data_IF_826194951625
#
_entry.id   IF_826194951625
#
_cell.length_a   1.000
_cell.length_b   1.000
_cell.length_c   1.000
_cell.angle_alpha   90.00
_cell.angle_beta   90.00
_cell.angle_gamma   90.00
#
_symmetry.space_group_name_H-M   'P 1'
#
loop_
_entity.id
_entity.type
_entity.pdbx_description
1 polymer ?
#
# COMPACT_ATOMS: atom_id res chain seq x y z
N UNK A 1 5.82 32.06 -14.53
CA UNK A 1 5.61 30.40 -14.68
C UNK A 1 5.81 29.90 -13.51
N UNK A 2 6.47 30.51 -11.75
CA UNK A 2 5.91 29.60 -10.69
C UNK A 2 4.59 29.37 -9.80
N UNK A 3 3.76 30.41 -10.38
CA UNK A 3 2.76 30.65 -9.92
C UNK A 3 1.71 29.14 -9.82
N UNK A 4 2.09 28.77 -11.93
CA UNK A 4 1.17 27.62 -11.95
C UNK A 4 1.47 26.02 -11.68
N UNK A 5 2.80 26.06 -11.68
CA UNK A 5 3.56 24.92 -10.87
C UNK A 5 3.11 24.87 -9.71
N UNK A 6 3.36 25.76 -8.87
CA UNK A 6 3.20 25.90 -7.08
C UNK A 6 1.63 25.70 -7.30
N UNK A 7 0.46 26.35 -7.78
CA UNK A 7 -0.76 26.19 -7.47
C UNK A 7 -1.52 24.77 -7.70
N UNK A 8 -0.38 23.79 -8.58
CA UNK A 8 -0.79 23.02 -9.15
C UNK A 8 0.23 21.50 -7.83
N UNK A 9 0.98 21.58 -7.54
CA UNK A 9 1.78 21.33 -6.49
C UNK A 9 0.69 21.59 -5.50
N UNK A 10 0.74 22.64 -5.25
CA UNK A 10 -0.33 23.01 -3.65
C UNK A 10 -2.01 22.21 -4.38
N UNK A 11 -2.19 22.63 -5.30
CA UNK A 11 -3.61 21.60 -5.39
C UNK A 11 -3.64 19.88 -5.69
N UNK A 12 -2.49 19.53 -5.81
CA UNK A 12 -2.22 17.92 -5.51
C UNK A 12 -1.89 17.82 -4.06
N UNK A 13 -1.11 18.56 -3.33
CA UNK A 13 -0.88 18.62 -1.80
C UNK A 13 -2.33 19.19 -1.19
N UNK A 14 -3.43 19.81 -1.65
CA UNK A 14 -4.31 20.10 -1.15
C UNK A 14 -5.63 18.60 -1.33
N UNK A 15 -4.95 18.71 -2.30
CA UNK A 15 -6.08 17.30 -2.98
C UNK A 15 -5.78 16.06 -1.50
N UNK A 16 -4.42 15.98 -1.66
CA UNK A 16 -4.12 14.54 -0.86
C UNK A 16 -4.43 14.99 0.75
N UNK A 17 -4.25 16.06 1.28
CA UNK A 17 -4.08 16.61 2.54
C UNK A 17 -5.91 16.17 2.42
N UNK A 18 -6.54 16.75 2.08
CA UNK A 18 -7.97 16.56 1.78
C UNK A 18 -8.72 15.64 1.85
N UNK A 19 -8.05 14.46 0.85
CA UNK A 19 -8.23 13.14 1.10
C UNK A 19 -7.53 12.12 2.59
N UNK A 20 -6.71 12.64 2.83
CA UNK A 20 -6.00 12.45 4.01
C UNK A 20 -6.95 12.80 5.09
N UNK A 21 -7.34 14.47 4.87
CA UNK A 21 -8.57 14.52 6.15
C UNK A 21 -9.83 14.45 6.17
N UNK A 22 -10.32 14.16 5.31
CA UNK A 22 -11.41 12.96 4.60
C UNK A 22 -11.45 11.83 5.40
N UNK A 23 -10.47 11.30 5.17
CA UNK A 23 -10.21 9.87 5.62
C UNK A 23 -9.83 9.78 7.35
N UNK A 24 -9.46 10.86 7.50
CA UNK A 24 -9.22 11.12 8.92
C UNK A 24 -10.77 11.52 10.11
N UNK A 25 -11.52 12.34 8.87
CA UNK A 25 -13.20 12.57 10.28
C UNK A 25 -14.26 11.62 9.40
N UNK A 26 -13.94 10.62 8.73
CA UNK A 26 -13.92 9.38 8.71
C UNK A 26 -14.01 8.19 9.52
N UNK A 27 -12.59 8.15 10.01
CA UNK A 27 -12.18 7.67 10.97
C UNK A 27 -12.35 7.81 12.38
N UNK A 28 -12.57 9.08 12.71
CA UNK A 28 -13.18 10.21 13.54
C UNK A 28 -14.68 9.61 14.01
N UNK A 29 -15.74 9.64 13.03
CA UNK A 29 -16.69 9.69 12.54
C UNK A 29 -17.48 7.61 12.72
N UNK A 30 -16.50 6.89 12.59
CA UNK A 30 -16.48 5.49 12.26
C UNK A 30 -15.94 5.30 13.97
N UNK A 31 -15.74 5.83 14.72
CA UNK A 31 -14.92 5.65 16.10
C UNK A 31 -15.47 6.35 16.66
N UNK A 32 -16.75 7.23 16.51
CA UNK A 32 -17.55 7.72 17.57
C UNK A 32 -18.81 7.06 17.22
N UNK A 33 -18.84 6.30 15.88
CA UNK A 33 -20.41 5.44 15.77
C UNK A 33 -20.01 4.04 16.64
N UNK A 34 -18.90 3.39 16.89
CA UNK A 34 -18.84 2.35 17.31
C UNK A 34 -18.78 2.35 19.08
N UNK A 35 -20.25 3.30 19.35
CA UNK A 35 -20.73 3.43 20.97
C UNK A 35 -20.38 2.00 21.77
N UNK A 36 -19.66 0.74 21.65
CA UNK A 36 -19.24 0.04 22.73
C UNK A 36 -18.20 0.34 23.62
N UNK A 37 -19.28 1.61 24.32
CA UNK A 37 -18.36 1.60 26.21
C UNK A 37 -18.75 0.57 26.53
N UNK A 38 -17.97 0.00 26.90
CA UNK A 38 -17.17 -1.39 28.40
C UNK A 38 -17.69 -0.18 29.13
N UNK A 39 -19.16 -0.65 29.95
CA UNK A 39 -19.27 0.40 30.80
C UNK A 39 -18.67 -0.62 31.86
N UNK A 40 -17.91 -0.52 32.86
CA UNK A 40 -17.64 -1.51 33.47
C UNK A 40 -18.71 -1.04 34.54
N UNK A 41 -19.86 -1.92 35.04
CA UNK A 41 -20.77 -2.23 35.45
C UNK A 41 -20.68 -3.27 36.38
N UNK A 42 -19.85 -2.87 37.39
CA UNK A 42 -19.77 -3.38 38.88
C UNK A 42 -18.37 -4.30 39.10
N UNK A 43 -17.38 -4.39 38.13
CA UNK A 43 -16.33 -4.44 37.99
C UNK A 43 -15.76 -6.34 37.34
N UNK A 44 -16.96 -6.15 36.08
CA UNK A 44 -17.08 -7.52 35.26
C UNK A 44 -16.73 -6.88 34.09
N UNK A 45 -15.64 -8.09 33.49
CA UNK A 45 -16.08 -7.39 31.97
C UNK A 45 -17.11 -8.02 31.19
N UNK A 46 -17.53 -7.50 30.45
CA UNK A 46 -19.03 -7.63 29.86
C UNK A 46 -18.80 -7.67 28.65
N UNK A 47 -18.74 -8.49 27.59
CA UNK A 47 -19.08 -8.20 26.12
C UNK A 47 -19.44 -7.43 25.41
N UNK A 48 -19.52 -7.46 24.38
CA UNK A 48 -20.59 -6.17 23.61
C UNK A 48 -21.65 -6.99 23.46
N UNK A 49 -22.24 -8.37 23.96
CA UNK A 49 -23.62 -8.77 23.79
C UNK A 49 -23.79 -8.75 24.96
N UNK A 50 -23.64 -8.55 26.22
CA UNK A 50 -23.92 -8.23 27.35
C UNK A 50 -23.60 -9.56 28.37
N UNK A 51 -22.49 -10.19 28.07
CA UNK A 51 -22.36 -11.87 28.26
C UNK A 51 -21.52 -11.41 29.34
N UNK A 52 -20.98 -11.71 30.50
CA UNK A 52 -20.20 -11.44 32.07
C UNK A 52 -18.81 -13.01 31.21
N UNK A 53 -17.75 -12.01 30.69
CA UNK A 53 -16.50 -13.58 30.69
C UNK A 53 -16.17 -13.44 32.10
N UNK A 54 -15.98 -14.92 32.74
CA UNK A 54 -14.95 -15.64 33.84
C UNK A 54 -13.97 -15.34 33.72
N UNK A 55 -13.52 -14.65 34.51
CA UNK A 55 -11.82 -14.22 35.06
C UNK A 55 -11.71 -15.69 35.18
N UNK A 56 -11.40 -16.59 34.70
CA UNK A 56 -10.23 -17.74 35.03
C UNK A 56 -8.85 -17.58 35.31
N UNK A 57 -8.69 -16.32 36.28
CA UNK A 57 -6.88 -16.82 36.84
C UNK A 57 -6.69 -17.50 37.75
N UNK A 58 -6.51 -18.91 37.58
CA UNK A 58 -5.76 -19.92 39.10
C UNK A 58 -4.59 -19.38 38.52
N UNK A 59 -3.83 -19.10 39.75
CA UNK A 59 -2.69 -19.09 39.44
C UNK A 59 -1.56 -20.35 39.71
N UNK A 60 -1.16 -20.55 38.45
CA UNK A 60 -0.15 -22.17 37.88
C UNK A 60 1.13 -21.87 39.02
N UNK A 61 1.26 -22.03 40.36
CA UNK A 61 2.62 -21.59 39.99
C UNK A 61 3.95 -23.26 40.23
N UNK A 62 4.66 -22.48 39.37
CA UNK A 62 5.61 -23.30 38.60
C UNK A 62 6.56 -23.92 39.85
N UNK A 63 7.02 -25.56 39.77
CA UNK A 63 7.90 -25.89 40.70
C UNK A 63 9.72 -25.71 40.34
N UNK A 64 9.72 -25.28 40.85
CA UNK A 64 11.83 -24.98 40.15
C UNK A 64 12.15 -25.94 40.54
N UNK A 65 13.00 -26.22 39.63
CA UNK A 65 13.65 -27.47 39.00
C UNK A 65 14.68 -26.99 38.56
N UNK A 66 16.20 -26.73 39.35
CA UNK A 66 17.35 -27.62 38.98
C UNK A 66 18.35 -27.16 37.87
N UNK A 67 18.94 -26.24 38.68
CA UNK A 67 20.65 -25.75 37.58
C UNK A 67 21.01 -26.54 36.94
N UNK A 68 21.07 -26.56 35.55
CA UNK A 68 22.10 -26.71 35.21
C UNK A 68 22.70 -26.18 34.13
N UNK A 69 24.16 -25.37 34.57
CA UNK A 69 24.75 -24.86 33.80
C UNK A 69 24.83 -25.13 32.52
N UNK A 70 24.29 -24.40 31.58
CA UNK A 70 24.57 -24.52 30.10
C UNK A 70 25.71 -23.82 29.83
N UNK A 71 26.49 -24.46 28.92
CA UNK A 71 28.14 -24.06 28.38
C UNK A 71 27.67 -22.43 27.90
N UNK A 72 28.51 -21.46 28.50
CA UNK A 72 27.65 -20.37 27.85
C UNK A 72 27.66 -20.14 25.71
N UNK A 73 26.76 -19.75 25.55
CA UNK A 73 26.44 -20.14 24.25
C UNK A 73 27.59 -18.75 23.49
N UNK A 74 28.36 -19.77 23.22
CA UNK A 74 29.59 -18.88 22.21
C UNK A 74 28.63 -18.22 20.97
N UNK A 75 28.48 -16.76 21.19
CA UNK A 75 27.84 -16.13 20.18
C UNK A 75 29.01 -15.71 18.83
N UNK A 76 28.52 -17.02 18.31
CA UNK A 76 29.79 -17.74 17.11
C UNK A 76 29.01 -16.64 15.75
N UNK A 77 29.59 -15.33 15.60
CA UNK A 77 29.24 -15.08 14.28
C UNK A 77 27.95 -15.76 12.92
N UNK A 78 28.31 -17.14 13.29
CA UNK A 78 27.69 -18.06 12.67
C UNK A 78 26.25 -17.79 12.40
N UNK A 79 25.51 -16.88 13.92
CA UNK A 79 24.07 -17.05 14.20
C UNK A 79 24.08 -15.77 13.11
N UNK A 80 24.46 -15.09 12.72
CA UNK A 80 23.53 -13.72 11.94
C UNK A 80 23.14 -14.31 10.58
N UNK A 81 23.98 -14.85 10.02
CA UNK A 81 23.94 -15.00 8.14
C UNK A 81 22.74 -17.06 8.65
N UNK A 82 22.46 -17.57 9.90
CA UNK A 82 21.86 -18.49 9.89
C UNK A 82 20.34 -17.94 10.29
N UNK A 83 20.54 -16.66 11.06
CA UNK A 83 19.55 -16.24 11.70
C UNK A 83 18.67 -15.54 10.67
N UNK A 84 19.10 -14.72 9.66
CA UNK A 84 19.17 -14.25 8.40
C UNK A 84 18.25 -15.27 7.32
N UNK A 85 18.89 -16.50 7.25
CA UNK A 85 18.31 -17.34 6.12
C UNK A 85 17.48 -18.26 7.27
N UNK A 86 16.89 -18.03 8.41
CA UNK A 86 16.11 -18.51 8.79
C UNK A 86 15.06 -17.61 9.28
N UNK A 87 14.88 -16.84 8.77
CA UNK A 87 13.93 -15.88 9.33
C UNK A 87 12.33 -16.00 8.42
N UNK A 88 11.70 -15.41 9.08
CA UNK A 88 9.54 -15.89 8.27
C UNK A 88 10.41 -14.93 7.02
N UNK A 89 11.03 -14.18 6.23
CA UNK A 89 11.47 -14.18 5.16
C UNK A 89 11.76 -15.19 4.04
N UNK A 90 12.58 -16.21 4.41
CA UNK A 90 12.94 -17.12 3.42
C UNK A 90 11.97 -18.42 3.89
N UNK A 91 10.92 -18.65 4.87
CA UNK A 91 10.00 -19.75 4.97
C UNK A 91 9.17 -19.96 3.79
N UNK A 92 9.07 -18.57 2.74
CA UNK A 92 8.17 -18.59 1.72
C UNK A 92 8.89 -19.50 0.65
N UNK A 93 9.89 -19.52 0.58
CA UNK A 93 10.93 -20.71 -0.58
C UNK A 93 10.97 -21.69 -0.02
N UNK A 94 11.32 -21.75 1.38
CA UNK A 94 11.39 -23.40 1.26
C UNK A 94 10.40 -24.43 1.65
N UNK A 95 8.89 -23.80 1.73
CA UNK A 95 7.65 -24.66 1.51
C UNK A 95 6.41 -23.50 1.08
N UNK A 96 6.41 -23.71 -0.50
CA UNK A 96 4.79 -22.85 -0.67
C UNK A 96 3.41 -23.70 -0.40
N UNK A 97 3.29 -24.76 0.42
CA UNK A 97 2.34 -25.54 0.34
C UNK A 97 1.86 -25.44 2.09
N UNK A 98 2.03 -24.68 3.46
CA UNK A 98 1.60 -24.74 4.66
C UNK A 98 1.62 -23.42 5.16
N UNK A 99 2.66 -22.43 4.15
CA UNK A 99 2.29 -21.13 4.78
C UNK A 99 0.67 -20.07 4.12
N UNK A 100 1.05 -19.64 5.48
CA UNK A 100 -0.24 -18.29 4.97
C UNK A 100 0.05 -16.95 4.47
N UNK A 101 -0.67 -18.01 3.17
CA UNK A 101 -0.46 -17.24 2.09
C UNK A 101 -0.06 -15.85 2.12
N UNK A 102 -1.37 -15.41 2.14
CA UNK A 102 -1.69 -13.92 2.28
C UNK A 102 -0.48 -13.05 2.90
N UNK A 103 -0.03 -13.52 4.20
CA UNK A 103 1.16 -12.30 4.57
C UNK A 103 2.36 -12.56 4.08
N UNK A 104 2.86 -13.70 3.80
CA UNK A 104 4.45 -13.73 2.93
C UNK A 104 3.90 -13.04 1.27
N UNK A 105 2.93 -12.99 0.35
CA UNK A 105 2.91 -12.26 -1.06
C UNK A 105 2.87 -10.82 -0.51
N UNK A 106 2.16 -10.40 0.78
CA UNK A 106 2.26 -8.94 1.25
C UNK A 106 3.82 -8.23 1.19
N UNK A 107 4.18 -9.43 2.77
CA UNK A 107 5.53 -8.93 2.72
C UNK A 107 6.44 -8.98 0.89
N UNK A 108 6.44 -9.77 0.69
CA UNK A 108 6.72 -9.74 -0.61
C UNK A 108 6.14 -8.42 -1.95
N UNK A 109 5.51 -7.99 -1.66
CA UNK A 109 5.03 -7.26 -1.87
C UNK A 109 5.60 -5.70 -1.94
N UNK A 110 5.11 -5.65 -0.35
CA UNK A 110 6.11 -3.99 0.05
C UNK A 110 7.82 -4.39 -0.08
N UNK A 111 8.34 -5.71 0.02
CA UNK A 111 9.73 -5.11 -0.90
C UNK A 111 9.88 -4.89 -2.02
N UNK A 112 9.18 -5.46 -2.95
CA UNK A 112 9.11 -5.27 -4.59
C UNK A 112 9.00 -3.59 -4.63
N UNK A 113 8.03 -2.87 -4.10
CA UNK A 113 7.70 -1.39 -3.92
C UNK A 113 8.55 -0.70 -3.52
N UNK A 114 9.21 -1.19 -2.33
CA UNK A 114 10.44 -0.71 -1.80
C UNK A 114 12.14 -0.70 -2.46
N UNK A 115 12.30 -1.42 -3.31
CA UNK A 115 12.67 -1.59 -4.63
C UNK A 115 12.60 -0.61 -5.47
N UNK A 116 11.61 -0.91 -6.03
CA UNK A 116 11.29 0.02 -7.21
C UNK A 116 11.05 1.40 -6.65
N UNK A 117 10.50 1.80 -5.82
CA UNK A 117 10.78 3.26 -4.44
C UNK A 117 12.25 3.75 -4.59
N UNK A 118 13.22 3.22 -3.88
CA UNK A 118 14.89 3.09 -4.49
C UNK A 118 15.65 2.85 -5.21
N UNK A 119 14.96 2.09 -6.06
CA UNK A 119 15.41 2.37 -7.93
C UNK A 119 15.09 3.47 -8.46
N UNK A 120 14.03 3.95 -8.52
CA UNK A 120 13.55 5.03 -9.10
C UNK A 120 14.68 6.41 -8.61
N UNK A 121 14.48 6.89 -7.33
CA UNK A 121 15.35 7.65 -6.49
C UNK A 121 16.47 7.50 -6.75
N UNK A 122 17.49 6.40 -7.06
CA UNK A 122 18.85 6.08 -7.45
C UNK A 122 18.60 6.51 -9.41
N UNK A 123 17.42 6.32 -10.09
CA UNK A 123 18.30 6.51 -10.92
C UNK A 123 17.53 7.91 -11.76
N UNK A 124 16.96 8.78 -10.50
CA UNK A 124 16.93 10.05 -10.81
C UNK A 124 18.19 10.91 -10.20
N UNK A 125 18.70 10.17 -9.49
CA UNK A 125 20.18 10.74 -8.78
C UNK A 125 21.00 10.17 -10.25
N UNK A 126 20.98 9.45 -11.11
CA UNK A 126 22.22 9.28 -12.09
C UNK A 126 22.95 8.11 -11.34
N UNK A 127 22.83 7.89 -9.97
CA UNK A 127 23.99 7.27 -9.90
C UNK A 127 23.14 5.66 -8.98
N UNK A 128 24.27 4.65 -9.33
CA UNK A 128 25.27 4.42 -10.34
C UNK A 128 25.60 4.38 -11.66
N UNK A 129 26.28 4.63 -12.71
CA UNK A 129 26.17 5.07 -13.94
C UNK A 129 25.26 4.00 -14.46
N UNK A 130 25.86 2.62 -14.37
CA UNK A 130 25.30 1.25 -14.81
C UNK A 130 23.89 1.29 -14.09
N UNK A 131 22.81 0.76 -15.43
CA UNK A 131 21.71 0.60 -14.73
C UNK A 131 21.57 -0.86 -14.45
N UNK A 132 22.64 -1.60 -14.52
CA UNK A 132 22.53 -2.82 -13.59
C UNK A 132 22.54 -2.54 -12.12
N UNK A 133 24.20 -2.34 -12.28
CA UNK A 133 24.32 -2.06 -10.59
C UNK A 133 23.33 -1.01 -9.54
N UNK A 134 22.82 -0.44 -10.70
CA UNK A 134 21.60 0.36 -9.96
C UNK A 134 20.51 -0.22 -9.43
N UNK A 135 19.72 -1.41 -9.89
CA UNK A 135 18.76 -2.57 -10.04
C UNK A 135 19.53 -3.51 -9.00
N UNK A 136 20.69 -3.46 -8.96
CA UNK A 136 21.16 -4.34 -7.62
C UNK A 136 21.35 -3.85 -6.61
N UNK A 137 21.79 -2.28 -6.68
CA UNK A 137 21.62 -1.65 -5.27
C UNK A 137 20.28 -1.60 -4.71
N UNK A 138 18.99 -0.80 -5.69
CA UNK A 138 18.15 -1.28 -4.87
C UNK A 138 17.72 -2.46 -4.27
N UNK A 139 18.17 -3.49 -4.80
CA UNK A 139 17.40 -4.98 -4.29
C UNK A 139 18.23 -4.98 -2.83
N UNK A 140 19.39 -4.72 -2.79
CA UNK A 140 20.29 -4.93 -1.46
C UNK A 140 19.65 -3.60 -0.41
N UNK A 141 19.53 -2.42 -0.96
CA UNK A 141 19.07 -1.68 0.41
C UNK A 141 17.08 -1.81 0.53
N UNK A 142 16.35 -2.25 -0.70
CA UNK A 142 15.47 -2.68 -0.09
C UNK A 142 15.10 -3.85 0.46
N UNK A 143 15.92 -5.18 0.23
CA UNK A 143 15.83 -5.72 1.14
C UNK A 143 16.27 -5.91 2.63
N UNK A 144 17.14 -4.83 2.76
CA UNK A 144 17.61 -4.32 4.25
C UNK A 144 16.69 -3.61 5.12
N UNK A 145 15.78 -2.81 4.32
CA UNK A 145 14.83 -2.17 4.55
C UNK A 145 13.92 -2.58 5.27
N UNK A 146 13.29 -3.69 4.36
CA UNK A 146 12.19 -5.00 4.44
C UNK A 146 12.75 -5.81 5.47
N UNK A 147 13.81 -6.36 5.22
CA UNK A 147 14.02 -7.60 6.35
C UNK A 147 13.91 -7.53 8.11
N UNK A 148 13.84 -5.68 8.47
CA UNK A 148 13.69 -5.34 9.77
C UNK A 148 12.32 -4.72 9.92
N UNK A 149 11.13 -5.63 9.10
CA UNK A 149 9.82 -5.59 9.32
C UNK A 149 9.35 -7.02 9.60
N UNK A 150 8.60 -7.10 10.43
CA UNK A 150 7.72 -8.28 10.96
C UNK A 150 6.43 -8.39 10.08
N UNK A 151 6.32 -9.94 9.94
CA UNK A 151 5.28 -9.98 9.10
C UNK A 151 3.92 -9.53 9.94
N UNK A 152 4.07 -9.59 11.34
CA UNK A 152 2.98 -9.20 12.37
C UNK A 152 2.82 -8.28 12.54
N UNK A 153 3.89 -7.35 12.63
CA UNK A 153 4.07 -5.66 12.74
C UNK A 153 3.85 -5.07 11.08
N UNK A 154 3.94 -5.99 9.92
CA UNK A 154 2.91 -5.32 8.32
C UNK A 154 1.36 -5.50 9.03
N UNK A 155 1.03 -6.33 9.26
CA UNK A 155 -0.14 -7.14 9.20
C UNK A 155 -1.17 -6.10 10.60
N UNK A 156 -0.64 -5.82 11.65
CA UNK A 156 -1.00 -5.38 12.91
C UNK A 156 -0.99 -3.46 12.14
N UNK A 157 -0.26 -3.07 11.70
CA UNK A 157 -0.01 -1.70 10.73
C UNK A 157 -0.66 -1.52 9.89
N UNK A 158 -1.55 -2.95 8.96
CA UNK A 158 -2.79 -3.09 8.51
C UNK A 158 -3.81 -2.98 8.54
N UNK A 159 -3.74 -3.38 9.65
CA UNK A 159 -5.17 -3.81 11.05
C UNK A 159 -5.64 -2.99 11.86
N UNK A 160 -4.32 -2.31 12.76
CA UNK A 160 -4.78 -1.24 13.17
C UNK A 160 -5.16 0.05 13.02
N UNK A 161 -5.13 0.33 11.88
CA UNK A 161 -5.94 1.28 10.94
C UNK A 161 -5.94 0.49 9.49
N UNK A 162 -7.91 0.03 9.55
CA UNK A 162 -8.83 -0.36 9.02
C UNK A 162 -8.50 0.82 7.47
N UNK A 163 -8.80 1.86 7.63
CA UNK A 163 -8.72 3.36 6.82
C UNK A 163 -7.14 3.54 6.05
N UNK A 164 -6.52 3.46 7.33
CA UNK A 164 -4.90 3.63 6.73
C UNK A 164 -4.38 2.64 5.80
N UNK A 165 -4.72 1.56 6.21
CA UNK A 165 -4.31 0.23 5.57
C UNK A 165 -4.68 0.22 3.92
N UNK A 166 -5.91 0.19 4.30
CA UNK A 166 -6.68 0.60 2.91
C UNK A 166 -6.08 1.48 1.82
N UNK A 167 -5.91 2.74 2.98
CA UNK A 167 -4.80 3.92 2.11
C UNK A 167 -4.15 3.91 1.48
N UNK A 168 -3.20 3.18 2.41
CA UNK A 168 -1.26 2.82 2.02
C UNK A 168 -1.44 1.70 0.77
N UNK A 169 -2.56 1.17 1.17
CA UNK A 169 -2.58 -0.41 -0.26
C UNK A 169 -2.85 0.61 -1.09
N UNK A 170 -3.56 1.51 -1.42
CA UNK A 170 -3.96 1.67 -2.53
C UNK A 170 -3.37 3.22 -2.99
N UNK A 171 -2.64 3.74 -1.55
CA UNK A 171 -1.64 5.43 -2.43
C UNK A 171 -0.40 4.86 -2.46
N UNK A 172 -0.09 3.91 -2.39
CA UNK A 172 1.65 3.62 -2.45
C UNK A 172 1.89 3.11 -4.09
N UNK A 173 0.92 2.26 -4.15
CA UNK A 173 0.78 1.02 -5.98
C UNK A 173 0.97 2.76 -6.84
N UNK A 174 -0.23 3.60 -6.52
CA UNK A 174 -0.25 4.81 -6.99
C UNK A 174 0.87 5.63 -7.08
N UNK A 175 1.69 6.00 -6.26
CA UNK A 175 2.99 6.92 -6.07
C UNK A 175 4.09 6.19 -6.57
N UNK A 176 4.40 5.06 -6.40
CA UNK A 176 5.51 3.75 -7.46
C UNK A 176 5.20 4.26 -8.75
N UNK A 177 3.77 3.78 -9.32
CA UNK A 177 4.04 3.93 -11.20
C UNK A 177 3.71 5.68 -11.07
N UNK A 178 3.29 6.42 -10.39
CA UNK A 178 3.76 8.19 -10.70
C UNK A 178 5.34 8.59 -11.07
N UNK A 179 5.59 7.70 -10.05
CA UNK A 179 7.31 7.62 -10.44
C UNK A 179 7.56 7.30 -11.49
N UNK A 180 7.57 6.08 -11.86
CA UNK A 180 7.74 5.03 -12.97
C UNK A 180 7.46 6.42 -14.05
N UNK A 181 6.09 6.38 -13.97
CA UNK A 181 5.54 7.51 -15.30
C UNK A 181 6.75 8.94 -15.31
N UNK A 182 6.91 9.85 -14.13
CA UNK A 182 8.01 10.48 -14.25
C UNK A 182 9.17 10.22 -14.88
N UNK A 183 9.45 9.16 -14.78
CA UNK A 183 10.82 8.58 -15.11
C UNK A 183 11.39 8.29 -16.60
N UNK A 184 9.87 7.67 -17.16
CA UNK A 184 9.65 7.38 -18.41
C UNK A 184 9.51 8.68 -19.31
N UNK A 185 8.84 9.70 -18.82
CA UNK A 185 8.33 10.97 -19.15
C UNK A 185 10.36 11.57 -19.39
N UNK A 186 10.51 11.48 -18.87
CA UNK A 186 12.34 12.24 -18.48
C UNK A 186 12.71 11.49 -19.48
N UNK A 187 13.04 10.41 -19.69
CA UNK A 187 13.69 9.89 -20.48
C UNK A 187 13.28 10.05 -22.40
N UNK A 188 12.05 9.86 -22.55
CA UNK A 188 11.38 10.20 -24.24
C UNK A 188 11.66 8.73 -24.41
N UNK A 189 11.17 7.75 -24.00
CA UNK A 189 11.73 6.44 -24.33
C UNK A 189 10.41 5.77 -24.71
N UNK A 190 9.92 5.83 -26.14
CA UNK A 190 8.60 5.54 -26.71
C UNK A 190 8.22 3.61 -26.33
N UNK A 191 9.08 2.92 -26.00
CA UNK A 191 8.77 1.62 -25.05
C UNK A 191 8.69 1.71 -24.01
N UNK A 192 9.14 2.51 -23.04
CA UNK A 192 8.58 3.01 -21.71
C UNK A 192 7.49 3.57 -21.56
N UNK A 193 6.97 4.54 -22.16
CA UNK A 193 5.30 4.92 -22.72
C UNK A 193 4.59 3.79 -22.82
N UNK A 194 4.90 2.80 -23.33
CA UNK A 194 4.17 1.80 -23.46
C UNK A 194 3.44 0.47 -22.46
N UNK A 195 4.78 0.54 -21.72
CA UNK A 195 4.77 -0.31 -20.81
C UNK A 195 4.27 0.45 -19.82
N UNK A 196 3.92 2.06 -19.50
CA UNK A 196 3.79 2.52 -18.02
C UNK A 196 2.45 2.59 -18.47
N UNK A 197 1.96 2.55 -19.63
CA UNK A 197 0.39 2.20 -20.03
C UNK A 197 -0.61 1.11 -19.65
N UNK A 198 0.48 0.21 -20.09
CA UNK A 198 -0.30 -1.21 -19.75
C UNK A 198 -0.17 -1.16 -18.15
N UNK A 199 0.93 -0.94 -17.37
CA UNK A 199 1.12 -1.00 -15.82
C UNK A 199 -0.20 -0.35 -15.35
N UNK A 200 -0.66 1.11 -15.48
CA UNK A 200 -1.75 1.14 -15.28
C UNK A 200 -3.34 1.14 -15.50
N UNK A 201 -3.17 0.43 -16.88
CA UNK A 201 -4.10 -0.41 -17.00
C UNK A 201 -4.48 -1.51 -16.17
N UNK A 202 -3.38 -2.12 -16.19
CA UNK A 202 -3.31 -3.63 -15.14
C UNK A 202 -4.04 -3.18 -13.71
N UNK A 203 -2.91 -1.94 -13.23
CA UNK A 203 -3.23 -1.57 -12.07
C UNK A 203 -4.40 -1.00 -11.72
N UNK A 204 -5.16 -0.15 -12.43
CA UNK A 204 -6.89 -0.05 -12.50
C UNK A 204 -7.54 -1.50 -12.56
N UNK A 205 -7.63 -2.32 -13.15
CA UNK A 205 -8.40 -3.10 -13.22
C UNK A 205 -8.56 -4.27 -12.31
N UNK A 206 -7.25 -3.98 -11.66
CA UNK A 206 -7.16 -5.10 -10.48
C UNK A 206 -7.80 -4.44 -9.32
N UNK A 207 -7.70 -2.62 -9.31
CA UNK A 207 -8.48 -2.16 -8.09
C UNK A 207 -9.62 -1.93 -8.48
N UNK A 208 -10.49 -1.99 -9.48
CA UNK A 208 -11.73 -1.88 -9.79
C UNK A 208 -12.30 -3.62 -9.73
N UNK A 209 -12.00 -4.63 -9.85
CA UNK A 209 -12.14 -5.95 -9.44
C UNK A 209 -12.15 -5.68 -7.89
N UNK A 210 -11.11 -5.83 -7.48
CA UNK A 210 -11.21 -5.80 -6.14
C UNK A 210 -12.22 -4.88 -5.24
N UNK A 211 -12.29 -3.47 -5.85
CA UNK A 211 -13.15 -2.51 -4.76
C UNK A 211 -14.64 -3.29 -5.52
N UNK A 212 -15.14 -3.57 -6.64
CA UNK A 212 -16.22 -3.35 -7.43
C UNK A 212 -16.84 -5.20 -6.42
N UNK A 213 -15.78 -6.25 -6.51
CA UNK A 213 -16.36 -7.29 -5.49
C UNK A 213 -16.62 -7.07 -3.86
N UNK A 214 -15.35 -6.33 -3.42
CA UNK A 214 -15.97 -5.94 -1.75
C UNK A 214 -16.90 -5.20 -1.56
N UNK A 215 -17.74 -4.93 -2.46
CA UNK A 215 -19.07 -4.04 -2.75
C UNK A 215 -20.28 -4.82 -2.76
N UNK A 216 -19.87 -5.96 -3.85
CA UNK A 216 -21.13 -6.61 -3.90
C UNK A 216 -21.23 -7.89 -2.80
N UNK A 217 -20.23 -8.02 -1.91
CA UNK A 217 -20.24 -9.17 -1.07
C UNK A 217 -20.77 -8.36 0.10
N UNK A 218 -20.53 -7.16 0.24
CA UNK A 218 -21.01 -6.14 1.21
C UNK A 218 -22.85 -6.00 1.32
N UNK A 219 -23.08 -5.59 -0.05
CA UNK A 219 -24.37 -5.42 -0.81
C UNK A 219 -25.24 -6.74 -0.30
N UNK A 220 -24.52 -7.75 -0.95
CA UNK A 220 -24.80 -9.09 -0.55
C UNK A 220 -25.61 -9.50 0.77
N UNK A 221 -24.15 -9.39 1.67
CA UNK A 221 -24.31 -9.55 3.38
C UNK A 221 -25.67 -8.21 3.47
N UNK A 222 -25.44 -7.13 3.43
CA UNK A 222 -26.77 -6.59 3.91
C UNK A 222 -28.01 -6.44 3.96
N UNK A 223 -28.13 -7.07 2.11
CA UNK A 223 -29.40 -7.07 1.98
C UNK A 223 -30.35 -8.54 2.46
N UNK A 224 -28.80 -9.53 2.67
CA UNK A 224 -29.73 -10.53 3.26
C UNK A 224 -29.48 -11.31 4.86
N UNK A 225 -29.19 -10.07 5.28
CA UNK A 225 -29.67 -9.61 7.05
C UNK A 225 -30.88 -8.97 7.54
N UNK A 226 -31.50 -8.90 6.26
CA UNK A 226 -32.62 -8.06 6.34
C UNK A 226 -33.97 -9.39 6.30
N UNK A 227 -33.70 -10.62 5.53
CA UNK A 227 -34.22 -11.20 5.96
C UNK A 227 -33.81 -12.78 6.83
N UNK A 228 -35.14 -12.27 7.53
CA UNK A 228 -35.24 -13.51 8.84
C UNK A 228 -34.21 -14.29 8.63
N UNK A 229 -33.15 -14.77 9.90
CA UNK A 229 -32.89 -16.07 10.26
C UNK A 229 -32.04 -16.82 9.76
N UNK A 230 -31.68 -16.82 8.28
CA UNK A 230 -30.32 -17.28 7.97
C UNK A 230 -28.77 -16.66 7.60
N UNK A 231 -28.16 -17.61 8.62
CA UNK A 231 -26.83 -17.06 8.95
C UNK A 231 -26.27 -16.62 7.99
N UNK A 232 -25.53 -15.16 7.49
CA UNK A 232 -25.13 -14.49 5.83
C UNK A 232 -24.03 -15.84 4.97
N UNK A 233 -23.65 -16.04 6.30
CA UNK A 233 -22.53 -17.21 5.23
C UNK A 233 -23.50 -18.01 4.75
N UNK A 234 -23.95 -18.84 5.15
CA UNK A 234 -25.12 -20.04 4.03
C UNK A 234 -25.69 -19.74 2.77
N UNK A 235 -25.77 -18.62 2.47
CA UNK A 235 -26.52 -18.32 1.57
C UNK A 235 -25.28 -17.82 0.57
N UNK A 236 -24.10 -17.15 0.81
CA UNK A 236 -22.83 -16.68 -0.50
C UNK A 236 -22.50 -18.21 -0.13
N UNK A 237 -22.27 -19.19 0.68
CA UNK A 237 -21.68 -20.73 0.81
C UNK A 237 -22.21 -21.40 -0.13
N UNK A 238 -23.66 -21.34 -0.61
CA UNK A 238 -24.61 -21.60 -1.51
C UNK A 238 -24.51 -21.46 -3.10
N UNK A 239 -23.45 -20.84 -3.15
CA UNK A 239 -23.24 -20.24 -4.88
C UNK A 239 -22.12 -20.36 -4.98
N UNK A 240 -22.46 -21.30 -5.65
CA UNK A 240 -20.85 -21.96 -6.34
C UNK A 240 -20.18 -20.93 -7.36
N UNK A 241 -20.91 -20.26 -7.85
CA UNK A 241 -19.85 -19.14 -8.57
C UNK A 241 -19.18 -17.99 -7.82
N UNK A 242 -19.79 -17.33 -5.99
CA UNK A 242 -19.38 -16.54 -5.30
C UNK A 242 -18.33 -17.14 -4.84
N UNK A 243 -18.55 -18.19 -4.09
CA UNK A 243 -17.27 -18.85 -2.95
C UNK A 243 -16.13 -19.07 -3.74
N UNK A 244 -16.38 -19.66 -5.06
CA UNK A 244 -15.07 -19.61 -5.89
C UNK A 244 -14.27 -18.58 -6.03
N UNK A 245 -14.87 -17.73 -6.99
CA UNK A 245 -14.55 -16.54 -7.50
C UNK A 245 -13.84 -15.87 -5.86
N UNK A 246 -14.88 -15.31 -5.12
CA UNK A 246 -14.13 -14.25 -3.86
C UNK A 246 -13.42 -15.38 -3.22
N UNK A 247 -13.21 -16.76 -2.74
CA UNK A 247 -12.22 -17.43 -2.13
C UNK A 247 -10.74 -17.06 -3.08
N UNK A 248 -10.78 -16.95 -4.61
CA UNK A 248 -9.56 -17.16 -5.40
C UNK A 248 -9.20 -15.80 -5.05
N UNK A 249 -9.72 -14.61 -5.43
CA UNK A 249 -9.75 -12.87 -5.27
C UNK A 249 -9.06 -12.59 -3.85
N UNK A 250 -9.95 -13.34 -2.81
CA UNK A 250 -9.43 -12.92 -1.50
C UNK A 250 -9.02 -13.57 -0.21
N UNK A 251 -8.98 -15.05 -0.80
CA UNK A 251 -8.70 -15.86 -0.05
C UNK A 251 -9.81 -16.78 0.68
N UNK A 252 -9.34 -17.20 1.57
CA UNK A 252 -10.44 -18.17 2.66
C UNK A 252 -10.74 -16.97 3.32
N UNK A 253 -10.57 -15.86 4.26
CA UNK A 253 -10.65 -15.12 5.47
C UNK A 253 -11.55 -13.88 4.24
N UNK A 254 -11.96 -13.64 3.38
CA UNK A 254 -13.04 -12.89 2.59
C UNK A 254 -14.19 -12.19 3.14
N UNK A 255 -14.65 -13.11 4.16
CA UNK A 255 -16.06 -12.98 4.61
C UNK A 255 -15.72 -12.32 6.08
N UNK A 256 -14.55 -11.97 6.57
CA UNK A 256 -13.62 -11.42 7.75
C UNK A 256 -13.49 -10.38 7.13
N UNK A 257 -13.02 -10.06 6.15
CA UNK A 257 -11.98 -9.13 5.90
C UNK A 257 -13.18 -8.17 4.85
N UNK A 258 -14.52 -8.67 4.59
CA UNK A 258 -15.76 -8.16 4.01
C UNK A 258 -16.72 -7.14 5.15
N UNK A 259 -16.56 -8.12 6.45
CA UNK A 259 -16.80 -7.53 7.19
C UNK A 259 -16.06 -6.60 8.06
N UNK A 260 -15.14 -6.79 8.14
CA UNK A 260 -14.08 -5.39 8.63
C UNK A 260 -13.65 -4.47 7.90
N UNK A 261 -14.32 -3.69 6.32
CA UNK A 261 -14.39 -3.06 5.94
C UNK A 261 -15.66 -2.06 6.05
N UNK A 262 -14.59 -0.95 6.42
CA UNK A 262 -15.60 0.25 7.24
C UNK A 262 -16.75 0.51 6.21
N UNK A 263 -17.67 1.68 6.85
CA UNK A 263 -18.97 1.71 6.36
C UNK A 263 -18.80 1.46 4.54
N UNK A 264 -19.92 1.49 4.41
CA UNK A 264 -20.24 1.32 2.63
C UNK A 264 -19.70 3.01 1.58
N UNK A 265 -20.14 3.81 2.27
CA UNK A 265 -19.48 4.94 2.01
C UNK A 265 -18.08 4.87 1.68
N UNK A 266 -17.17 4.12 2.55
CA UNK A 266 -15.79 3.93 2.04
C UNK A 266 -15.31 3.56 0.76
N UNK A 267 -15.87 2.37 0.82
CA UNK A 267 -16.58 1.56 -0.40
C UNK A 267 -16.30 2.25 -1.64
N UNK A 268 -17.56 2.87 -1.80
CA UNK A 268 -17.81 3.94 -2.59
C UNK A 268 -17.17 4.60 -2.96
N UNK A 269 -16.32 5.15 -2.25
CA UNK A 269 -15.29 6.55 -2.49
C UNK A 269 -14.02 5.99 -3.20
N UNK A 270 -13.65 4.31 -2.59
CA UNK A 270 -12.94 3.87 -2.87
C UNK A 270 -13.04 3.48 -4.53
N UNK A 271 -14.31 3.17 -4.84
CA UNK A 271 -14.41 2.77 -6.34
C UNK A 271 -14.79 4.13 -7.09
N UNK A 272 -14.83 5.22 -6.89
CA UNK A 272 -14.98 6.52 -7.64
C UNK A 272 -13.15 7.03 -7.83
N UNK A 273 -12.26 6.37 -6.48
CA UNK A 273 -11.48 7.19 -7.09
C UNK A 273 -10.38 6.02 -7.72
N UNK A 274 -10.68 5.06 -8.24
CA UNK A 274 -10.58 3.94 -9.28
C UNK A 274 -10.92 4.49 -10.50
N UNK A 275 -11.71 5.05 -10.84
CA UNK A 275 -12.55 5.41 -12.09
C UNK A 275 -11.32 6.87 -12.04
N UNK A 276 -11.68 7.13 -11.56
CA UNK A 276 -10.67 8.61 -11.67
C UNK A 276 -9.25 8.71 -11.31
N UNK A 277 -8.77 7.48 -11.11
CA UNK A 277 -7.36 7.02 -11.66
C UNK A 277 -7.37 6.31 -13.02
N UNK A 278 -8.26 5.75 -13.33
CA UNK A 278 -7.97 5.62 -14.45
C UNK A 278 -8.53 6.52 -15.75
N UNK A 279 -9.68 6.91 -15.31
CA UNK A 279 -9.32 8.09 -16.55
C UNK A 279 -8.41 9.20 -16.55
N UNK A 280 -7.53 9.75 -15.31
CA UNK A 280 -6.65 10.61 -15.73
C UNK A 280 -5.60 9.73 -16.08
N UNK A 281 -4.93 8.44 -15.67
CA UNK A 281 -3.80 7.85 -15.93
C UNK A 281 -3.98 7.31 -17.35
N UNK A 282 -4.85 6.09 -17.51
CA UNK A 282 -5.12 5.45 -19.10
C UNK A 282 -5.73 6.38 -19.58
N UNK A 283 -6.96 7.15 -19.56
CA UNK A 283 -7.53 7.28 -20.56
C UNK A 283 -6.88 8.91 -21.59
N UNK A 284 -6.44 9.79 -20.25
CA UNK A 284 -6.24 11.33 -20.36
C UNK A 284 -4.48 10.98 -20.39
N UNK A 285 -3.96 9.47 -20.28
CA UNK A 285 -2.63 9.66 -20.51
C UNK A 285 -1.17 10.28 -21.16
N UNK A 286 -1.78 10.40 -22.49
CA UNK A 286 -0.72 11.59 -23.38
C UNK A 286 -1.16 12.90 -23.02
N UNK A 287 -2.05 13.52 -22.54
CA UNK A 287 -2.19 14.83 -22.24
C UNK A 287 -1.20 14.86 -20.86
N UNK A 288 -1.66 14.09 -19.76
CA UNK A 288 -0.79 14.34 -18.84
C UNK A 288 0.84 13.86 -19.09
N UNK A 289 1.06 12.89 -19.92
CA UNK A 289 2.65 12.79 -20.54
C UNK A 289 3.13 14.27 -21.40
N UNK A 290 2.60 14.83 -21.78
CA UNK A 290 2.78 15.97 -22.59
C UNK A 290 2.74 16.82 -21.96
N UNK A 291 2.02 17.07 -20.41
CA UNK A 291 2.34 18.20 -19.78
C UNK A 291 3.72 17.95 -18.67
N UNK A 292 3.80 16.73 -18.34
CA UNK A 292 5.10 16.18 -17.76
C UNK A 292 6.09 16.93 -18.38
N UNK A 293 6.71 16.65 -19.36
CA UNK A 293 7.07 16.73 -20.71
C UNK A 293 7.60 18.83 -21.02
N UNK A 294 6.45 18.83 -21.07
CA UNK A 294 5.89 20.28 -20.90
C UNK A 294 6.66 21.35 -19.82
N UNK A 295 6.08 20.44 -18.41
CA UNK A 295 6.91 21.00 -17.07
C UNK A 295 8.06 20.77 -16.72
N UNK A 296 8.86 19.87 -17.34
CA UNK A 296 10.37 19.69 -17.63
C UNK A 296 11.38 20.73 -18.37
N UNK A 297 10.49 20.86 -19.60
CA UNK A 297 11.31 21.82 -20.60
C UNK A 297 11.25 23.01 -19.67
N UNK A 298 9.99 23.65 -19.05
CA UNK A 298 10.36 24.78 -18.18
C UNK A 298 11.14 24.45 -17.26
N UNK A 299 11.32 24.03 -16.65
CA UNK A 299 12.21 23.82 -15.30
C UNK A 299 13.53 23.45 -16.07
N UNK A 300 13.92 23.11 -17.04
CA UNK A 300 15.71 22.72 -17.92
C UNK A 300 15.75 24.86 -18.29
N UNK A 301 14.78 25.33 -18.68
CA UNK A 301 14.75 26.70 -19.46
C UNK A 301 15.30 27.77 -18.13
N UNK A 302 14.56 27.32 -17.36
CA UNK A 302 14.51 27.84 -15.89
C UNK A 302 15.64 27.74 -15.30
N UNK A 303 16.37 26.84 -15.04
CA UNK A 303 18.10 26.38 -14.87
C UNK A 303 19.21 27.07 -15.66
N UNK A 304 18.30 27.19 -17.18
CA UNK A 304 19.26 27.52 -18.23
C UNK A 304 19.52 28.90 -17.64
N UNK A 305 18.59 29.56 -17.57
CA UNK A 305 18.57 31.01 -17.57
C UNK A 305 19.32 30.85 -16.03
N UNK A 306 18.89 30.89 -15.43
CA UNK A 306 20.05 31.38 -13.77
C UNK A 306 21.20 31.35 -14.08
N UNK A 307 21.73 29.80 -14.82
CA UNK A 307 23.29 29.87 -14.97
C UNK A 307 23.99 30.83 -15.62
N UNK A 308 23.30 31.53 -16.59
CA UNK A 308 23.91 32.61 -18.31
C UNK A 308 23.19 33.55 -17.14
N UNK A 309 22.49 34.44 -16.46
CA UNK A 309 22.75 35.49 -15.67
C UNK A 309 23.73 35.40 -14.62
N UNK A 310 23.97 34.14 -14.14
CA UNK A 310 25.05 34.27 -13.28
C UNK A 310 26.37 34.60 -13.72
N UNK A 311 26.72 33.77 -14.76
CA UNK A 311 28.21 33.93 -15.86
C UNK A 311 27.75 35.12 -16.61
N UNK A 312 27.15 36.71 -16.01
CA UNK A 312 26.97 37.76 -16.79
C UNK A 312 26.58 37.86 -18.04
N UNK A 313 26.25 36.71 -18.93
CA UNK A 313 25.65 37.04 -20.18
C UNK A 313 24.56 37.62 -19.79
N UNK A 314 23.93 38.44 -20.67
CA UNK A 314 22.92 39.08 -21.22
C UNK A 314 22.27 38.08 -22.52
N UNK A 315 21.93 36.86 -22.51
CA UNK A 315 21.31 36.15 -23.48
C UNK A 315 19.94 36.09 -23.32
N UNK A 316 19.06 36.83 -24.79
CA UNK A 316 17.85 36.47 -24.59
C UNK A 316 17.66 35.05 -25.48
N UNK A 317 17.52 33.89 -24.60
CA UNK A 317 17.50 33.17 -25.00
C UNK A 317 15.68 32.47 -25.26
N UNK A 318 15.69 32.69 -26.66
CA UNK A 318 14.65 31.98 -27.44
C UNK A 318 14.30 30.35 -26.98
N UNK A 319 13.00 30.25 -26.69
CA UNK A 319 12.94 28.66 -26.26
C UNK A 319 12.42 27.89 -27.14
N UNK A 320 13.34 28.12 -28.49
CA UNK A 320 13.23 27.61 -29.70
C UNK A 320 15.10 26.82 -29.38
N UNK A 321 15.46 27.30 -29.16
CA UNK A 321 17.25 26.60 -29.00
C UNK A 321 17.05 25.65 -27.70
N UNK A 322 16.77 25.86 -26.72
CA UNK A 322 17.17 24.81 -25.70
C UNK A 322 16.32 23.37 -25.80
N UNK A 323 15.92 23.12 -26.68
CA UNK A 323 14.93 21.93 -27.28
C UNK A 323 15.33 20.61 -28.43
N UNK A 324 16.69 21.12 -28.61
CA UNK A 324 17.75 20.25 -29.45
C UNK A 324 18.25 19.07 -28.49
#
# INVERSE_FOLDING_TARGET
MKKSVFRLLSLFLVLALFVSSLSFVVADLVSRGDGTFLDTVDGSIVDGYGNVIPSTTSPTSVPGTGGGSSPPKTIAQDGLFSSLMNSDFFSFFKDPKDSNVTGEYLKLLVLLLIILIIYSGLSYANFPESGIVRFLFAIIIGFLATIMITTQELVAALQSYTALGIALTLFFPILALAFVTFVVASKVDPLGLVVQRIAWVLYSVYLFIQTASLLIVKWYISTSAGIAGTSTSAALKNSVFGTNIFKFLFGNDFETNAAASGDNLVLIMLLVTSIIVFWVFVYKNAATTKWLIDAKRDADLQAYKTKVEKAGGKVDVDAAQVGK
#
